data_IF_116700861072
#
_entry.id   IF_116700861072
#
_cell.length_a   1.000
_cell.length_b   1.000
_cell.length_c   1.000
_cell.angle_alpha   90.00
_cell.angle_beta   90.00
_cell.angle_gamma   90.00
#
_symmetry.space_group_name_H-M   'P 1'
#
loop_
_entity.id
_entity.type
_entity.pdbx_description
1 polymer ?
#
# COMPACT_ATOMS: atom_id res chain seq x y z
N UNK A 1 11.45 -15.35 -25.43
CA UNK A 1 10.83 -14.09 -24.94
C UNK A 1 10.29 -14.53 -23.57
N UNK A 2 9.49 -14.50 -22.92
CA UNK A 2 9.12 -14.65 -22.05
C UNK A 2 7.45 -15.02 -22.37
N UNK A 3 6.82 -15.61 -22.24
CA UNK A 3 5.59 -16.30 -22.64
C UNK A 3 4.91 -15.61 -20.53
N UNK A 4 3.71 -14.63 -20.61
CA UNK A 4 2.94 -14.71 -19.41
C UNK A 4 1.76 -15.47 -19.95
N UNK A 5 1.50 -15.89 -18.95
CA UNK A 5 -0.30 -16.72 -18.96
C UNK A 5 -1.03 -15.62 -18.69
N UNK A 6 -2.26 -15.64 -19.12
CA UNK A 6 -3.33 -14.88 -19.58
C UNK A 6 -3.80 -14.03 -17.84
N UNK A 7 -3.52 -15.14 -17.09
CA UNK A 7 -3.85 -14.34 -15.47
C UNK A 7 -2.80 -13.59 -15.04
N UNK A 8 -1.52 -13.84 -15.13
CA UNK A 8 -0.81 -12.55 -14.85
C UNK A 8 -0.48 -11.52 -16.24
N UNK A 9 -0.62 -11.17 -17.34
CA UNK A 9 -1.33 -10.58 -18.08
C UNK A 9 -2.12 -9.42 -16.99
N UNK A 10 -3.44 -10.34 -17.21
CA UNK A 10 -4.55 -9.09 -16.47
C UNK A 10 -3.99 -8.81 -15.34
N UNK A 11 -3.38 -9.61 -14.92
CA UNK A 11 -3.22 -8.91 -13.18
C UNK A 11 -2.15 -7.89 -13.50
N UNK A 12 -0.88 -7.88 -13.68
CA UNK A 12 -0.15 -6.98 -14.76
C UNK A 12 -1.04 -5.57 -14.85
N UNK A 13 -1.58 -5.82 -15.95
CA UNK A 13 -2.17 -4.77 -16.39
C UNK A 13 -3.46 -3.63 -15.60
N UNK A 14 -3.86 -5.03 -14.55
CA UNK A 14 -4.43 -4.44 -12.98
C UNK A 14 -3.86 -3.32 -12.44
N UNK A 15 -2.53 -3.44 -12.12
CA UNK A 15 -1.26 -2.75 -11.46
C UNK A 15 -0.67 -1.29 -12.24
N UNK A 16 -1.41 -1.58 -13.47
CA UNK A 16 -0.17 -0.37 -14.47
C UNK A 16 -1.55 0.74 -14.85
N UNK A 17 -1.28 1.60 -14.99
CA UNK A 17 -1.73 3.17 -16.27
C UNK A 17 -2.29 2.54 -17.48
N UNK A 18 -2.77 3.33 -18.14
CA UNK A 18 -3.29 2.94 -19.21
C UNK A 18 -2.03 3.16 -20.17
N UNK A 19 -0.97 3.35 -20.04
CA UNK A 19 0.51 3.35 -20.60
C UNK A 19 0.77 2.00 -20.65
N UNK A 20 0.55 1.98 -19.76
CA UNK A 20 1.04 0.05 -19.16
C UNK A 20 2.39 0.12 -18.22
N UNK A 21 2.16 1.66 -17.63
CA UNK A 21 3.27 2.32 -16.52
C UNK A 21 2.90 1.52 -15.16
N UNK A 22 3.68 0.86 -14.29
CA UNK A 22 2.98 0.98 -12.99
C UNK A 22 3.74 2.20 -12.02
N UNK A 23 2.99 2.63 -11.91
CA UNK A 23 3.49 3.80 -10.81
C UNK A 23 2.37 3.57 -9.68
N UNK A 24 3.03 3.29 -8.83
CA UNK A 24 2.41 2.66 -7.34
C UNK A 24 2.93 3.27 -6.28
N UNK A 25 1.78 3.84 -5.51
CA UNK A 25 1.63 4.27 -4.31
C UNK A 25 2.55 2.81 -3.34
N UNK A 26 3.93 2.95 -2.50
CA UNK A 26 4.20 2.29 -2.01
C UNK A 26 4.09 2.28 -0.37
N UNK A 27 2.97 1.66 0.39
CA UNK A 27 2.65 1.87 1.88
C UNK A 27 2.96 0.91 2.73
N UNK A 28 3.97 -0.41 2.50
CA UNK A 28 4.04 -1.87 3.27
C UNK A 28 4.55 -1.26 4.27
N UNK A 29 5.07 -0.21 5.04
CA UNK A 29 6.39 -0.39 5.91
C UNK A 29 5.53 0.16 7.55
N UNK A 30 6.07 -1.16 7.71
CA UNK A 30 5.79 -1.60 9.62
C UNK A 30 6.52 -0.90 10.14
N UNK A 31 7.75 -1.25 10.85
CA UNK A 31 8.22 -0.83 11.86
C UNK A 31 9.17 0.15 11.65
N UNK A 32 9.10 0.68 10.14
CA UNK A 32 9.87 2.00 9.99
C UNK A 32 8.90 3.26 10.10
N UNK A 33 7.51 2.97 9.28
CA UNK A 33 6.61 3.66 10.07
C UNK A 33 6.39 4.67 11.55
N UNK A 34 6.02 2.96 12.28
CA UNK A 34 6.03 3.24 13.72
C UNK A 34 7.42 3.67 14.18
N UNK A 35 8.04 3.82 13.80
CA UNK A 35 9.61 4.76 14.21
C UNK A 35 9.07 6.36 13.84
N UNK A 36 8.90 6.68 13.03
CA UNK A 36 8.16 8.08 12.43
C UNK A 36 7.39 8.12 13.17
N UNK A 37 6.28 7.54 13.66
CA UNK A 37 5.76 8.08 14.29
C UNK A 37 5.73 8.17 15.97
N UNK A 38 6.64 7.38 17.14
CA UNK A 38 8.07 7.40 17.99
C UNK A 38 8.27 8.85 18.01
N UNK A 39 9.42 9.11 17.06
CA UNK A 39 9.98 10.28 16.66
C UNK A 39 9.45 11.42 16.74
N UNK A 40 8.39 11.76 16.47
CA UNK A 40 7.03 13.33 15.91
C UNK A 40 6.41 13.47 17.20
N UNK A 41 5.71 11.94 17.88
CA UNK A 41 5.03 12.10 18.99
C UNK A 41 5.97 12.26 20.40
N UNK A 42 7.41 12.58 19.83
CA UNK A 42 8.37 11.86 21.31
C UNK A 42 7.87 11.08 22.31
N UNK A 43 7.48 9.62 21.85
CA UNK A 43 7.28 8.48 23.12
C UNK A 43 7.66 7.67 22.23
N UNK A 44 8.16 6.56 22.84
CA UNK A 44 8.32 4.97 22.88
C UNK A 44 7.94 4.58 22.26
N UNK A 45 8.32 3.59 20.95
CA UNK A 45 7.55 3.19 19.83
C UNK A 45 6.55 2.02 20.58
N UNK A 46 6.93 1.14 21.40
CA UNK A 46 5.90 0.43 22.49
C UNK A 46 4.43 1.23 22.43
N UNK A 47 4.16 2.67 22.91
CA UNK A 47 2.72 3.91 22.95
C UNK A 47 2.54 4.15 21.79
N UNK A 48 3.19 3.84 20.32
CA UNK A 48 2.66 3.85 19.65
C UNK A 48 1.55 3.15 19.12
N UNK A 49 -0.17 3.56 19.15
CA UNK A 49 -0.82 2.36 18.73
C UNK A 49 -0.86 1.90 17.20
N UNK A 50 -1.55 0.50 17.46
CA UNK A 50 -2.11 -0.12 15.86
C UNK A 50 -2.85 1.10 15.28
N UNK A 51 -3.56 1.71 15.71
CA UNK A 51 -4.55 1.75 15.23
C UNK A 51 -4.57 3.27 14.68
N UNK A 52 -3.31 3.98 15.06
CA UNK A 52 -2.69 5.09 14.15
C UNK A 52 -2.03 4.78 13.23
N UNK A 53 -1.64 3.63 13.15
CA UNK A 53 -0.90 3.15 11.94
C UNK A 53 -1.26 2.69 10.68
N UNK A 54 -2.65 2.24 10.96
CA UNK A 54 -4.10 1.49 10.44
C UNK A 54 -4.73 3.02 9.68
N UNK A 55 -5.23 3.73 10.85
CA UNK A 55 -5.60 5.01 10.34
C UNK A 55 -4.45 6.31 9.02
N UNK A 56 -3.68 6.10 9.66
CA UNK A 56 -2.49 6.52 9.10
C UNK A 56 -2.58 6.09 7.57
N UNK A 57 -1.86 4.69 7.28
CA UNK A 57 -2.34 4.10 5.69
C UNK A 57 -3.50 4.18 5.41
N UNK A 58 -4.67 4.08 5.68
CA UNK A 58 -6.10 4.42 5.23
C UNK A 58 -6.01 5.74 4.69
N UNK A 59 -5.96 7.00 5.51
CA UNK A 59 -6.12 8.12 4.65
C UNK A 59 -4.75 8.43 3.86
N UNK A 60 -3.39 7.80 3.52
CA UNK A 60 -3.00 8.25 2.78
C UNK A 60 -3.74 7.21 1.91
N UNK A 61 -3.61 5.98 1.56
CA UNK A 61 -4.38 5.41 0.40
C UNK A 61 -5.84 5.93 -0.12
N UNK A 62 -6.46 6.70 0.91
CA UNK A 62 -7.80 7.08 0.09
C UNK A 62 -7.54 8.45 -0.15
N UNK A 63 -6.77 9.05 -0.01
CA UNK A 63 -6.20 10.31 -0.61
C UNK A 63 -5.41 9.95 -1.81
N UNK A 64 -4.59 9.22 -1.96
CA UNK A 64 -3.08 9.09 -3.01
C UNK A 64 -3.50 7.97 -3.91
N UNK A 65 -4.93 7.16 -3.34
CA UNK A 65 -4.56 6.01 -4.79
C UNK A 65 -5.54 6.43 -6.12
N UNK A 66 -6.03 7.16 -5.89
CA UNK A 66 -6.80 7.97 -7.59
C UNK A 66 -5.51 8.37 -8.15
N UNK A 67 -4.69 8.70 -7.62
CA UNK A 67 -3.16 9.68 -8.53
C UNK A 67 -1.90 8.15 -8.95
N UNK A 68 -2.41 6.99 -8.52
CA UNK A 68 -1.66 5.73 -8.68
C UNK A 68 -2.50 4.94 -9.18
N UNK A 69 -1.30 3.76 -10.20
CA UNK A 69 -1.84 3.02 -11.11
C UNK A 69 -2.30 1.64 -9.77
N UNK A 70 -1.67 1.65 -8.97
CA UNK A 70 -1.52 0.34 -7.78
C UNK A 70 -1.03 1.00 -6.35
N UNK A 71 -1.78 0.50 -5.32
CA UNK A 71 -0.82 0.16 -3.66
C UNK A 71 -0.37 -0.85 -3.86
N UNK A 72 1.02 -0.42 -2.92
CA UNK A 72 1.11 -1.93 -2.38
C UNK A 72 1.43 -1.44 -0.49
N UNK A 73 0.70 -2.71 -0.13
CA UNK A 73 0.49 -2.49 1.54
C UNK A 73 1.05 -4.16 2.06
N UNK A 74 1.33 -4.44 3.12
CA UNK A 74 0.99 -5.25 4.08
C UNK A 74 -0.09 -5.79 4.66
N UNK A 75 -0.04 -7.31 4.65
CA UNK A 75 -1.68 -7.65 5.89
C UNK A 75 -1.78 -7.20 6.79
N UNK A 76 -0.42 -6.39 7.47
CA UNK A 76 -0.55 -6.62 9.36
C UNK A 76 -1.49 -5.08 9.20
N UNK A 77 -1.33 -4.31 8.59
CA UNK A 77 -2.00 -2.98 8.90
C UNK A 77 -2.36 -2.13 7.90
N UNK A 78 -2.55 -2.89 6.36
CA UNK A 78 -2.85 -2.42 5.95
C UNK A 78 -4.65 -2.86 5.31
N UNK A 79 -5.08 -3.67 5.48
CA UNK A 79 -6.32 -4.76 4.84
C UNK A 79 -7.44 -3.46 4.95
N UNK A 80 -7.64 -2.81 5.97
CA UNK A 80 -8.42 -1.77 5.83
C UNK A 80 -8.33 -0.83 5.13
N UNK A 81 -6.99 -0.22 4.42
CA UNK A 81 -6.54 0.94 3.83
C UNK A 81 -6.74 0.45 2.31
N UNK A 82 -6.15 -0.94 2.05
CA UNK A 82 -7.09 -1.76 1.11
C UNK A 82 -8.71 -1.42 -0.09
N UNK A 83 -8.62 -1.72 1.05
CA UNK A 83 -10.38 -1.52 1.06
C UNK A 83 -11.02 -0.06 0.42
N UNK A 84 -10.06 1.06 1.39
CA UNK A 84 -9.99 2.28 1.05
C UNK A 84 -9.56 3.45 -0.44
N UNK A 85 -8.89 2.16 -1.30
CA UNK A 85 -8.40 2.58 -1.96
C UNK A 85 -9.26 3.00 -3.74
N UNK A 86 -8.81 3.82 -4.42
CA UNK A 86 -9.36 4.40 -5.54
C UNK A 86 -9.93 2.67 -6.53
N UNK A 87 -11.20 3.01 -6.83
CA UNK A 87 -11.34 1.67 -7.74
C UNK A 87 -10.52 1.83 -9.12
N UNK A 88 -10.00 2.87 -9.44
CA UNK A 88 -8.94 2.90 -10.67
C UNK A 88 -7.62 2.38 -10.38
N UNK A 89 -7.37 2.19 -9.02
CA UNK A 89 -5.75 1.56 -8.59
C UNK A 89 -5.99 0.21 -8.51
N UNK A 90 -5.31 -0.84 -8.77
CA UNK A 90 -4.46 -1.72 -8.82
C UNK A 90 -4.06 -2.54 -7.16
N UNK A 91 -4.09 -3.34 -6.55
CA UNK A 91 -3.39 -4.05 -5.35
C UNK A 91 -2.32 -4.75 -5.21
N UNK A 92 -1.11 -4.34 -4.79
CA UNK A 92 -0.08 -5.57 -4.50
C UNK A 92 -0.29 -5.94 -2.92
N UNK A 93 0.15 -6.70 -2.62
CA UNK A 93 0.67 -7.27 -0.93
C UNK A 93 1.78 -7.31 -0.97
N UNK A 94 2.20 -7.35 0.00
CA UNK A 94 3.97 -7.73 0.50
C UNK A 94 3.30 -8.90 1.39
N UNK A 95 4.62 -9.95 1.10
CA UNK A 95 4.49 -10.92 1.42
C UNK A 95 6.08 -11.78 2.19
N UNK A 96 6.74 -10.98 2.38
CA UNK A 96 7.72 -11.37 2.98
C UNK A 96 7.56 -11.45 4.65
N UNK A 97 8.50 -12.94 4.91
CA UNK A 97 8.59 -13.23 6.46
C UNK A 97 9.18 -12.51 7.13
#
# INVERSE_FOLDING_TARGET
MVRLSPGKCRRLEAVSDSRGIIGALAIDQRDALRRLFSAEMKVEKSLVSREQLEEFKTIVVRVLSPHASAVLLEPEYGLHAASQRSPSAGLLMAYEV
#
